data_IF_793163416613
#
_entry.id   IF_793163416613
#
_cell.length_a   1.000
_cell.length_b   1.000
_cell.length_c   1.000
_cell.angle_alpha   90.00
_cell.angle_beta   90.00
_cell.angle_gamma   90.00
#
_symmetry.space_group_name_H-M   'P 1'
#
loop_
_entity.id
_entity.type
_entity.pdbx_description
1 polymer ?
#
# COMPACT_ATOMS: atom_id res chain seq x y z
N UNK A 1 30.40 12.21 67.02
CA UNK A 1 30.27 12.60 65.39
C UNK A 1 30.82 11.41 64.65
N UNK A 2 29.97 10.16 64.14
CA UNK A 2 30.49 9.79 63.06
C UNK A 2 29.58 9.03 61.89
N UNK A 3 28.33 9.47 62.40
CA UNK A 3 27.48 9.03 61.28
C UNK A 3 26.62 9.99 60.37
N UNK A 4 26.95 11.13 60.22
CA UNK A 4 26.85 12.06 59.42
C UNK A 4 27.33 11.98 57.76
N UNK A 5 28.61 11.47 57.61
CA UNK A 5 29.11 11.48 56.05
C UNK A 5 28.47 10.09 55.43
N UNK A 6 28.02 9.32 56.22
CA UNK A 6 27.09 8.31 55.60
C UNK A 6 26.02 8.67 54.70
N UNK A 7 25.40 9.38 54.99
CA UNK A 7 23.87 9.78 54.48
C UNK A 7 24.08 10.87 53.08
N UNK A 8 25.40 11.70 53.28
CA UNK A 8 25.59 12.12 51.90
C UNK A 8 26.18 11.57 50.60
N UNK A 9 26.85 10.39 51.07
CA UNK A 9 27.01 9.33 49.97
C UNK A 9 25.62 8.82 49.57
N UNK A 10 24.80 8.02 50.25
CA UNK A 10 23.70 7.61 49.68
C UNK A 10 22.45 8.99 48.96
N UNK A 11 22.82 10.22 49.04
CA UNK A 11 21.71 11.08 48.25
C UNK A 11 22.57 11.07 46.79
N UNK A 12 24.08 11.15 46.78
CA UNK A 12 24.39 11.42 45.90
C UNK A 12 24.03 10.27 44.65
N UNK A 13 23.48 9.09 44.98
CA UNK A 13 23.79 7.92 44.03
C UNK A 13 22.29 7.96 43.40
N UNK A 14 21.31 8.73 43.98
CA UNK A 14 19.53 9.05 43.64
C UNK A 14 19.64 10.08 42.73
N UNK A 15 20.97 10.87 43.17
CA UNK A 15 20.92 12.10 42.09
C UNK A 15 21.23 12.38 40.29
N UNK A 16 21.72 11.47 39.78
CA UNK A 16 22.67 10.81 39.33
C UNK A 16 21.74 11.01 37.88
N UNK A 17 20.37 10.27 38.04
CA UNK A 17 19.60 9.61 36.94
C UNK A 17 18.33 10.70 36.63
N UNK A 18 17.97 12.04 37.59
CA UNK A 18 17.37 12.81 36.74
C UNK A 18 18.09 14.07 35.90
N UNK A 19 19.02 13.97 36.52
CA UNK A 19 19.63 15.20 35.68
C UNK A 19 20.09 14.67 34.34
N UNK A 20 20.11 13.16 33.95
CA UNK A 20 20.52 12.36 32.60
C UNK A 20 19.29 12.27 31.63
N UNK A 21 17.62 12.17 32.55
CA UNK A 21 17.03 12.33 31.83
C UNK A 21 16.40 13.54 31.51
N UNK A 22 16.64 14.79 32.72
CA UNK A 22 16.34 16.19 31.87
C UNK A 22 16.94 16.30 30.54
N UNK A 23 18.39 16.53 30.76
CA UNK A 23 19.22 16.12 29.81
C UNK A 23 18.96 15.54 28.34
N UNK A 24 18.85 14.61 28.53
CA UNK A 24 18.06 13.83 27.36
C UNK A 24 16.69 14.09 26.94
N UNK A 25 15.96 14.60 27.38
CA UNK A 25 14.57 15.40 27.07
C UNK A 25 15.25 16.98 25.96
N UNK A 26 15.98 17.34 26.46
CA UNK A 26 15.97 18.70 26.23
C UNK A 26 16.95 18.46 24.73
N UNK A 27 17.91 17.37 24.56
CA UNK A 27 18.45 16.83 23.43
C UNK A 27 17.15 16.89 22.05
N UNK A 28 16.70 15.84 22.65
CA UNK A 28 15.15 15.22 21.98
C UNK A 28 14.38 16.54 21.10
N UNK A 29 13.72 17.47 22.48
CA UNK A 29 13.19 18.36 21.97
C UNK A 29 14.24 19.19 20.77
N UNK A 30 15.60 19.81 21.05
CA UNK A 30 16.29 20.13 20.23
C UNK A 30 16.32 19.51 18.63
N UNK A 31 16.50 18.26 18.66
CA UNK A 31 16.56 16.89 17.57
C UNK A 31 15.35 17.42 16.88
N UNK A 32 14.32 17.20 17.42
CA UNK A 32 12.85 17.03 16.99
C UNK A 32 12.53 18.72 16.31
N UNK A 33 12.87 19.96 16.86
CA UNK A 33 12.71 21.15 16.06
C UNK A 33 13.69 21.22 15.00
N UNK A 34 15.08 20.43 14.91
CA UNK A 34 15.85 20.43 13.66
C UNK A 34 14.99 19.60 12.26
N UNK A 35 14.76 18.73 12.90
CA UNK A 35 13.48 18.10 11.43
C UNK A 35 12.06 18.83 11.47
N UNK A 36 11.31 19.13 12.42
CA UNK A 36 10.23 20.07 11.89
C UNK A 36 10.57 21.42 11.13
N UNK A 37 11.81 22.17 12.02
CA UNK A 37 12.45 23.51 10.85
C UNK A 37 12.74 22.95 9.65
N UNK A 38 13.58 21.81 9.59
CA UNK A 38 13.83 21.31 7.92
C UNK A 38 12.90 21.20 7.23
N UNK A 39 11.73 20.22 7.74
CA UNK A 39 10.17 20.23 6.51
C UNK A 39 9.98 21.31 6.25
N UNK A 40 9.73 22.72 7.50
CA UNK A 40 9.11 23.46 6.95
C UNK A 40 9.68 24.67 5.86
N UNK A 41 10.92 24.59 6.80
CA UNK A 41 11.74 25.81 5.28
C UNK A 41 12.06 24.80 4.11
N UNK A 42 12.18 23.55 3.96
CA UNK A 42 11.76 22.65 2.26
C UNK A 42 10.48 23.42 2.10
N UNK A 43 9.04 23.16 2.21
CA UNK A 43 8.04 23.72 2.06
C UNK A 43 7.82 24.85 1.88
N UNK A 44 8.76 25.87 2.68
CA UNK A 44 8.79 27.37 2.16
C UNK A 44 9.82 27.34 1.41
N UNK A 45 9.84 26.94 0.60
CA UNK A 45 11.40 27.11 -0.48
C UNK A 45 12.48 28.22 0.11
N UNK A 46 13.01 27.70 1.46
CA UNK A 46 13.83 29.11 1.91
C UNK A 46 14.99 27.58 2.08
N UNK A 47 15.90 27.82 1.28
CA UNK A 47 16.93 26.84 1.01
C UNK A 47 18.18 27.56 1.55
N UNK A 48 18.39 28.46 2.24
CA UNK A 48 19.17 29.22 3.12
C UNK A 48 19.21 28.58 4.25
N UNK A 49 17.75 28.51 5.03
CA UNK A 49 16.94 28.06 5.88
C UNK A 49 17.46 26.53 6.38
N UNK A 50 16.75 26.04 5.28
CA UNK A 50 16.77 24.73 4.86
C UNK A 50 18.45 23.95 5.26
N UNK A 51 19.18 24.54 4.38
CA UNK A 51 20.65 24.23 4.89
C UNK A 51 21.38 24.22 6.00
N UNK A 52 21.05 25.21 7.06
CA UNK A 52 21.29 25.24 8.04
C UNK A 52 20.77 23.73 9.01
N UNK A 53 19.82 23.53 8.54
CA UNK A 53 19.69 22.18 9.11
C UNK A 53 20.17 21.09 8.76
N UNK A 54 20.89 21.00 7.47
CA UNK A 54 21.52 19.41 7.40
C UNK A 54 23.28 19.90 7.31
N UNK A 55 23.73 18.58 7.71
CA UNK A 55 25.26 18.57 7.62
C UNK A 55 25.58 18.56 6.50
N UNK A 56 26.72 19.41 6.25
CA UNK A 56 27.73 20.06 4.72
C UNK A 56 28.97 19.06 5.24
N UNK A 57 28.39 17.67 5.16
CA UNK A 57 29.26 16.90 5.28
C UNK A 57 29.37 15.94 3.86
N UNK A 58 30.67 15.19 3.48
CA UNK A 58 30.79 14.09 2.46
C UNK A 58 29.53 12.86 2.68
N UNK A 59 29.76 12.45 4.32
CA UNK A 59 28.69 11.05 4.39
C UNK A 59 27.19 11.88 4.86
N UNK A 60 26.68 12.76 4.35
CA UNK A 60 25.14 13.37 3.90
C UNK A 60 24.65 12.36 2.94
N UNK A 61 23.37 11.65 3.38
CA UNK A 61 22.83 11.20 2.25
C UNK A 61 21.07 11.38 2.66
N UNK A 62 20.63 11.61 1.35
CA UNK A 62 19.55 11.55 0.83
C UNK A 62 18.78 10.40 0.50
N UNK A 63 18.03 9.71 0.89
CA UNK A 63 17.45 8.72 -0.18
C UNK A 63 15.39 8.96 -0.33
N UNK A 64 14.70 9.04 -1.08
CA UNK A 64 13.31 8.73 -1.15
C UNK A 64 13.12 7.18 -2.04
N UNK A 65 11.95 6.40 -1.36
CA UNK A 65 11.47 5.41 -2.07
C UNK A 65 10.20 5.12 -2.57
N UNK A 66 9.93 5.12 -3.29
CA UNK A 66 7.77 4.91 -3.79
C UNK A 66 7.48 3.69 -4.79
N UNK A 67 6.48 3.09 -5.20
CA UNK A 67 6.52 1.96 -6.24
C UNK A 67 6.00 2.62 -7.25
N UNK A 68 5.65 3.91 -7.53
CA UNK A 68 4.77 4.75 -8.66
C UNK A 68 4.79 5.59 -9.34
N UNK A 69 6.71 5.96 -8.77
CA UNK A 69 7.54 7.32 -9.88
C UNK A 69 8.33 6.41 -10.76
N UNK A 70 8.24 5.15 -11.58
CA UNK A 70 8.47 4.65 -12.47
C UNK A 70 10.27 4.48 -12.29
N UNK A 71 10.50 5.33 -12.87
CA UNK A 71 12.55 5.86 -12.61
C UNK A 71 12.62 6.56 -11.74
N UNK A 72 11.70 7.18 -10.98
CA UNK A 72 11.64 7.96 -9.58
C UNK A 72 10.97 6.94 -8.35
N UNK A 73 11.21 5.85 -9.33
CA UNK A 73 10.95 5.17 -7.30
C UNK A 73 11.78 5.02 -6.50
N UNK A 74 12.88 5.43 -6.89
CA UNK A 74 14.02 5.37 -6.46
C UNK A 74 14.96 7.00 -6.23
N UNK A 75 14.67 7.64 -5.15
CA UNK A 75 15.20 9.32 -5.64
C UNK A 75 16.86 8.88 -4.66
N UNK A 76 18.03 8.81 -4.61
CA UNK A 76 19.05 9.04 -3.78
C UNK A 76 19.99 10.37 -4.14
N UNK A 77 21.00 11.05 -3.36
CA UNK A 77 21.59 11.71 -3.57
C UNK A 77 22.99 11.44 -2.62
N UNK A 78 23.69 11.69 -2.75
CA UNK A 78 25.25 11.27 -1.31
C UNK A 78 25.77 12.43 -1.86
N UNK A 79 26.24 12.63 -0.21
CA UNK A 79 27.09 14.02 0.38
C UNK A 79 26.05 15.23 0.08
N UNK A 80 26.88 16.51 0.64
CA UNK A 80 26.19 17.55 1.15
C UNK A 80 26.23 18.16 -0.40
N UNK A 81 27.12 17.88 -1.44
CA UNK A 81 26.97 18.57 -2.95
C UNK A 81 25.91 18.29 -3.93
N UNK A 82 25.69 17.50 -3.67
CA UNK A 82 24.61 16.49 -4.73
C UNK A 82 23.09 16.30 -4.13
N UNK A 83 22.54 16.61 -2.19
CA UNK A 83 21.63 16.85 -2.08
C UNK A 83 21.57 18.56 -2.56
N UNK A 84 22.61 19.27 -1.75
CA UNK A 84 22.27 20.66 -1.78
C UNK A 84 21.97 21.12 -3.22
N UNK A 85 22.43 20.33 -4.22
CA UNK A 85 21.81 20.61 -6.44
C UNK A 85 20.44 19.93 -5.76
N UNK A 86 20.10 19.02 -6.02
CA UNK A 86 18.67 18.02 -5.77
C UNK A 86 17.65 18.96 -5.64
N UNK A 87 18.37 19.61 -3.85
CA UNK A 87 16.83 20.32 -3.31
C UNK A 87 16.62 21.33 -3.85
N UNK A 88 17.70 22.30 -4.06
CA UNK A 88 17.64 23.88 -5.05
C UNK A 88 16.68 23.22 -6.63
N UNK A 89 17.01 22.30 -7.22
CA UNK A 89 16.39 21.55 -8.03
C UNK A 89 15.26 21.54 -8.04
N UNK A 90 14.55 21.00 -7.40
CA UNK A 90 13.34 20.77 -6.38
C UNK A 90 12.13 22.12 -6.14
N UNK A 91 13.05 22.64 -4.92
CA UNK A 91 12.41 24.14 -5.12
C UNK A 91 12.36 25.19 -5.84
N UNK A 92 13.46 25.48 -6.95
CA UNK A 92 13.26 26.03 -8.19
C UNK A 92 11.96 25.34 -8.91
N UNK A 93 11.63 24.44 -8.99
CA UNK A 93 10.29 23.93 -10.52
C UNK A 93 8.95 23.98 -9.38
N UNK A 94 9.08 23.73 -8.10
CA UNK A 94 7.73 23.49 -7.45
C UNK A 94 7.28 25.04 -6.25
N UNK A 95 5.98 25.13 -6.48
CA UNK A 95 6.08 26.24 -5.81
C UNK A 95 5.97 25.91 -4.61
N UNK A 96 6.14 27.43 -3.13
CA UNK A 96 6.21 27.24 -1.70
C UNK A 96 4.92 26.48 -1.79
N UNK A 97 4.58 26.06 -0.30
CA UNK A 97 3.69 25.14 0.15
C UNK A 97 3.30 25.32 1.71
N UNK A 98 1.98 25.85 2.37
CA UNK A 98 1.93 26.43 3.32
C UNK A 98 1.55 25.34 4.18
N UNK A 99 1.19 24.39 3.42
CA UNK A 99 0.63 23.34 4.40
C UNK A 99 1.71 22.30 4.70
N UNK A 100 2.47 22.65 5.80
CA UNK A 100 3.60 21.15 5.82
C UNK A 100 2.53 20.45 6.44
N UNK A 101 3.42 19.43 6.56
CA UNK A 101 3.04 18.11 7.05
C UNK A 101 3.39 17.32 8.61
N UNK A 102 2.44 16.59 9.03
CA UNK A 102 2.11 16.60 11.05
C UNK A 102 3.15 15.47 10.47
N UNK A 103 4.07 15.44 11.43
CA UNK A 103 4.47 14.27 11.97
C UNK A 103 4.40 13.72 13.37
N UNK A 104 4.33 12.54 13.29
CA UNK A 104 3.60 11.60 14.61
C UNK A 104 5.03 10.60 14.72
N UNK A 105 4.52 9.99 16.56
CA UNK A 105 5.17 8.34 16.76
C UNK A 105 7.01 8.90 16.38
N UNK A 106 7.43 10.12 16.84
CA UNK A 106 8.76 10.05 17.11
C UNK A 106 9.44 8.85 17.91
N UNK A 107 10.25 8.31 17.45
CA UNK A 107 11.15 7.56 18.62
C UNK A 107 12.26 7.85 18.36
N UNK A 108 13.22 8.32 19.55
CA UNK A 108 15.12 8.76 19.48
C UNK A 108 15.95 7.47 20.18
N UNK A 109 17.21 7.62 19.61
CA UNK A 109 17.91 7.01 20.30
C UNK A 109 19.44 8.16 20.03
N UNK A 110 19.87 8.58 21.21
CA UNK A 110 20.72 9.84 21.35
C UNK A 110 22.00 9.18 22.14
N UNK A 111 23.03 9.30 21.58
CA UNK A 111 24.18 8.53 21.77
C UNK A 111 25.64 9.37 21.75
N UNK A 112 25.81 10.32 22.67
CA UNK A 112 27.09 11.26 22.50
C UNK A 112 26.35 12.54 21.75
N UNK A 113 27.32 12.84 20.63
CA UNK A 113 26.59 13.71 19.53
C UNK A 113 26.17 13.09 18.59
N UNK A 114 25.35 11.75 18.46
CA UNK A 114 25.03 11.13 17.50
C UNK A 114 23.41 10.86 18.20
N UNK A 115 22.40 11.17 17.13
CA UNK A 115 20.88 10.78 17.09
C UNK A 115 20.94 9.88 16.09
N UNK A 116 19.56 8.70 15.99
CA UNK A 116 18.65 7.70 15.14
C UNK A 116 17.64 8.63 15.66
N UNK A 117 16.75 8.64 14.84
CA UNK A 117 15.56 9.09 15.21
C UNK A 117 14.32 8.39 13.82
N UNK A 118 13.58 7.61 14.13
CA UNK A 118 12.07 7.37 13.43
C UNK A 118 11.45 8.10 13.79
N UNK A 119 10.19 8.59 12.68
CA UNK A 119 8.73 9.07 13.18
C UNK A 119 7.19 8.49 11.79
N UNK A 120 6.57 8.87 11.41
CA UNK A 120 5.98 8.67 10.15
C UNK A 120 5.09 10.48 10.02
N UNK A 121 5.62 10.66 8.69
CA UNK A 121 4.94 11.81 8.36
C UNK A 121 3.50 11.52 7.44
N UNK A 122 2.34 12.18 7.33
CA UNK A 122 1.02 11.83 6.87
C UNK A 122 0.49 10.73 6.88
N UNK A 123 0.87 9.90 8.32
CA UNK A 123 0.44 8.58 8.38
C UNK A 123 0.80 7.53 7.78
N UNK A 124 1.71 7.74 6.42
CA UNK A 124 2.00 6.89 5.70
C UNK A 124 3.58 7.11 5.16
N UNK A 125 4.22 7.80 5.56
CA UNK A 125 5.04 8.06 4.55
C UNK A 125 6.10 7.70 6.19
N UNK A 126 7.40 6.69 6.18
CA UNK A 126 8.01 6.06 7.22
C UNK A 126 9.57 7.01 6.92
N UNK A 127 9.56 7.59 8.05
CA UNK A 127 10.92 8.72 8.26
C UNK A 127 12.21 7.98 8.91
N UNK A 128 13.46 7.45 8.11
CA UNK A 128 14.36 7.89 9.18
C UNK A 128 15.49 8.80 9.25
N UNK A 129 15.88 9.85 10.52
CA UNK A 129 16.89 10.74 10.67
C UNK A 129 18.31 10.53 11.27
N UNK A 130 19.33 10.52 10.70
CA UNK A 130 20.49 10.37 11.46
C UNK A 130 21.08 11.78 11.45
N UNK A 131 21.08 12.52 12.83
CA UNK A 131 21.53 13.69 13.23
C UNK A 131 23.31 13.70 13.78
N UNK A 132 23.75 14.35 13.86
CA UNK A 132 24.90 14.99 13.76
C UNK A 132 24.94 16.29 14.95
N UNK A 133 25.88 16.00 16.39
CA UNK A 133 26.02 17.31 17.24
C UNK A 133 27.28 18.14 16.53
N UNK A 134 27.60 19.02 16.06
CA UNK A 134 29.03 19.85 15.83
C UNK A 134 28.84 21.27 16.05
N UNK A 135 29.59 21.84 17.30
CA UNK A 135 29.78 22.86 18.03
C UNK A 135 28.46 23.50 18.50
N UNK A 136 27.97 22.26 19.20
CA UNK A 136 26.53 22.25 19.76
C UNK A 136 25.25 22.54 19.29
N UNK A 137 25.29 22.23 17.92
CA UNK A 137 23.74 22.40 17.20
C UNK A 137 23.67 20.75 16.22
N UNK A 138 22.74 20.46 16.34
CA UNK A 138 22.01 18.97 15.50
C UNK A 138 21.85 19.33 14.47
N UNK A 139 22.65 19.11 13.12
CA UNK A 139 21.84 18.97 12.20
C UNK A 139 21.92 16.92 11.77
N UNK A 140 20.82 17.44 10.18
CA UNK A 140 20.79 16.37 9.72
C UNK A 140 22.01 16.00 8.95
N UNK A 141 22.10 14.37 9.08
CA UNK A 141 23.18 13.77 8.49
C UNK A 141 22.63 12.92 7.24
N UNK A 142 21.77 11.97 7.60
CA UNK A 142 20.56 11.18 6.89
C UNK A 142 19.51 11.48 6.86
N UNK A 143 18.80 11.51 5.92
CA UNK A 143 17.43 11.64 5.42
C UNK A 143 16.49 10.39 4.78
N UNK A 144 16.13 9.53 5.00
CA UNK A 144 15.32 8.07 4.45
C UNK A 144 13.85 8.51 5.10
N UNK A 145 13.38 8.17 3.66
CA UNK A 145 11.93 8.20 3.11
C UNK A 145 11.27 7.33 3.01
N UNK A 146 10.39 6.23 3.31
CA UNK A 146 9.66 5.00 2.60
C UNK A 146 8.62 5.38 2.67
N UNK A 147 7.72 5.48 0.97
CA UNK A 147 5.94 5.45 1.36
C UNK A 147 5.69 4.51 1.33
N UNK A 148 5.43 3.91 2.81
CA UNK A 148 4.46 2.62 3.05
C UNK A 148 3.32 2.70 2.54
N UNK A 149 2.46 3.56 2.56
CA UNK A 149 1.21 3.23 1.94
C UNK A 149 0.63 3.35 0.61
N UNK A 150 2.11 3.66 -0.19
CA UNK A 150 2.18 3.42 -1.35
C UNK A 150 2.87 2.52 -1.57
N UNK A 151 3.21 1.40 -1.13
CA UNK A 151 4.18 -0.26 -0.99
C UNK A 151 2.55 -0.87 -0.87
N UNK A 152 2.05 -0.83 0.03
CA UNK A 152 0.65 -1.64 0.33
C UNK A 152 -0.18 -1.45 -1.04
N UNK A 153 -0.47 -0.02 -1.64
CA UNK A 153 -1.01 -0.31 -2.90
C UNK A 153 -0.50 -0.69 -4.05
N UNK A 154 0.69 -0.24 -3.97
CA UNK A 154 1.11 -1.04 -5.28
C UNK A 154 1.00 -2.81 -4.92
N UNK A 155 1.24 -3.72 -4.01
CA UNK A 155 1.09 -4.87 -3.38
C UNK A 155 -0.55 -5.21 -4.23
N UNK A 156 -1.64 -4.45 -3.91
CA UNK A 156 -2.89 -4.74 -4.21
C UNK A 156 -2.67 -5.03 -5.89
N UNK A 157 -1.88 -3.93 -6.44
CA UNK A 157 -1.88 -3.97 -8.01
C UNK A 157 -1.07 -4.82 -8.54
N UNK A 158 -0.10 -5.20 -7.99
CA UNK A 158 1.01 -6.53 -8.24
C UNK A 158 0.36 -7.67 -7.97
N UNK A 159 -0.95 -7.91 -7.12
CA UNK A 159 -1.74 -8.90 -6.62
C UNK A 159 -2.59 -9.29 -7.97
N UNK A 160 -3.22 -8.42 -8.22
CA UNK A 160 -3.87 -8.50 -9.57
C UNK A 160 -3.44 -8.82 -11.02
N UNK A 161 -2.35 -8.10 -11.14
CA UNK A 161 -1.45 -8.31 -12.40
C UNK A 161 -0.82 -9.83 -12.42
N UNK A 162 -0.91 -10.77 -11.20
CA UNK A 162 -0.30 -12.37 -11.30
C UNK A 162 -1.18 -12.45 -12.09
N UNK A 163 -3.21 -12.26 -11.96
CA UNK A 163 -4.22 -13.28 -11.94
C UNK A 163 -3.65 -12.94 -13.64
N UNK A 164 -3.38 -12.25 -14.42
CA UNK A 164 -3.33 -11.89 -15.83
C UNK A 164 -2.97 -13.32 -16.26
N UNK A 165 -3.41 -13.61 -17.54
CA UNK A 165 -3.02 -14.74 -18.32
C UNK A 165 -4.16 -15.58 -19.18
N UNK A 166 -4.56 -16.54 -19.62
CA UNK A 166 -5.59 -16.98 -20.76
C UNK A 166 -5.62 -18.10 -18.97
N UNK A 167 -7.03 -18.58 -18.79
CA UNK A 167 -7.83 -19.36 -18.22
C UNK A 167 -8.93 -20.05 -18.55
N UNK A 168 -8.94 -21.69 -18.63
CA UNK A 168 -9.75 -22.65 -18.48
C UNK A 168 -10.07 -22.92 -17.24
N UNK A 169 -11.20 -23.70 -17.13
CA UNK A 169 -12.40 -23.94 -16.10
C UNK A 169 -12.17 -25.55 -15.92
N UNK A 170 -11.57 -26.02 -14.91
CA UNK A 170 -11.91 -27.31 -14.44
C UNK A 170 -13.45 -27.62 -14.02
N UNK A 171 -13.54 -28.33 -14.70
CA UNK A 171 -15.24 -28.73 -14.94
C UNK A 171 -15.45 -29.53 -13.88
N UNK A 172 -14.37 -30.12 -13.01
CA UNK A 172 -14.28 -31.16 -12.11
C UNK A 172 -14.37 -30.71 -10.93
N UNK A 173 -14.51 -29.30 -10.47
CA UNK A 173 -14.37 -28.47 -9.33
C UNK A 173 -15.63 -27.31 -9.44
N UNK A 174 -16.23 -27.54 -10.47
CA UNK A 174 -17.38 -26.33 -10.67
C UNK A 174 -18.56 -26.89 -9.91
N UNK A 175 -19.15 -26.20 -8.77
CA UNK A 175 -20.40 -26.42 -7.71
C UNK A 175 -21.13 -24.75 -8.07
N UNK A 176 -22.41 -25.27 -8.18
CA UNK A 176 -23.18 -24.24 -8.31
C UNK A 176 -24.48 -24.69 -7.59
N UNK A 177 -25.29 -24.03 -7.52
CA UNK A 177 -26.33 -24.46 -6.24
C UNK A 177 -27.58 -24.64 -7.39
N UNK A 178 -28.04 -23.76 -7.83
CA UNK A 178 -29.66 -24.05 -8.92
C UNK A 178 -29.07 -23.59 -10.29
N UNK A 179 -30.16 -23.61 -11.33
CA UNK A 179 -30.11 -23.67 -12.59
C UNK A 179 -30.33 -24.94 -13.32
N UNK A 180 -31.33 -24.79 -14.87
CA UNK A 180 -31.38 -25.82 -15.51
C UNK A 180 -30.37 -26.12 -16.78
N UNK A 181 -29.26 -24.90 -16.49
CA UNK A 181 -28.59 -24.89 -17.60
C UNK A 181 -27.13 -25.90 -16.95
N UNK A 182 -26.27 -26.83 -17.54
CA UNK A 182 -24.89 -26.68 -17.21
C UNK A 182 -24.07 -26.43 -18.10
N UNK A 183 -22.59 -25.61 -17.19
CA UNK A 183 -21.55 -25.45 -17.68
C UNK A 183 -20.79 -26.79 -18.62
N UNK A 184 -20.76 -26.23 -19.60
CA UNK A 184 -20.24 -26.96 -20.67
C UNK A 184 -18.40 -26.62 -20.45
N UNK A 185 -17.91 -25.17 -20.43
CA UNK A 185 -16.41 -25.09 -20.73
C UNK A 185 -16.88 -23.39 -20.64
N UNK A 186 -15.66 -23.03 -20.15
CA UNK A 186 -15.35 -21.62 -19.90
C UNK A 186 -13.53 -21.27 -19.94
N UNK A 187 -13.44 -20.38 -20.81
CA UNK A 187 -12.45 -20.02 -21.26
C UNK A 187 -12.04 -18.06 -20.51
N UNK A 188 -11.25 -17.65 -19.85
CA UNK A 188 -10.90 -16.55 -19.78
C UNK A 188 -9.56 -16.00 -19.87
N UNK A 189 -10.20 -14.86 -20.72
CA UNK A 189 -8.56 -14.18 -20.60
C UNK A 189 -8.44 -12.70 -20.29
N UNK A 190 -7.28 -12.64 -19.03
CA UNK A 190 -7.31 -11.38 -18.35
C UNK A 190 -5.36 -10.73 -18.92
N UNK A 191 -5.81 -9.41 -19.05
CA UNK A 191 -5.10 -8.84 -19.50
C UNK A 191 -4.67 -7.62 -18.81
N UNK A 192 -3.30 -6.90 -18.43
CA UNK A 192 -2.95 -6.00 -17.36
C UNK A 192 -3.37 -4.60 -18.21
N UNK A 193 -3.91 -3.42 -17.34
CA UNK A 193 -3.64 -2.45 -17.21
C UNK A 193 -3.18 -1.54 -16.53
N UNK A 194 -2.93 -0.56 -16.44
CA UNK A 194 -2.19 0.53 -15.90
C UNK A 194 -2.46 0.63 -14.62
N UNK A 195 -3.59 0.26 -14.02
CA UNK A 195 -4.52 0.43 -12.80
C UNK A 195 -4.92 -0.83 -12.22
N UNK A 196 -4.88 -1.99 -13.18
CA UNK A 196 -5.16 -3.61 -12.68
C UNK A 196 -5.47 -4.10 -13.96
N UNK A 197 -7.05 -4.99 -14.13
CA UNK A 197 -7.21 -5.76 -14.96
C UNK A 197 -7.82 -5.71 -15.93
N UNK A 198 -8.26 -6.00 -16.85
CA UNK A 198 -9.71 -6.63 -18.30
C UNK A 198 -9.28 -7.87 -18.33
N UNK A 199 -10.91 -8.47 -18.23
CA UNK A 199 -11.20 -9.55 -18.49
C UNK A 199 -12.09 -9.69 -19.87
N UNK A 200 -11.86 -10.89 -20.37
CA UNK A 200 -12.88 -11.02 -21.18
C UNK A 200 -13.36 -12.89 -21.05
N UNK A 201 -14.37 -13.55 -20.74
CA UNK A 201 -14.91 -14.07 -20.11
C UNK A 201 -16.36 -15.32 -21.37
N UNK A 202 -15.70 -16.33 -21.67
CA UNK A 202 -16.25 -16.80 -22.96
C UNK A 202 -16.98 -18.24 -22.01
N UNK A 203 -18.40 -18.36 -22.22
CA UNK A 203 -19.02 -19.71 -21.49
C UNK A 203 -19.81 -20.31 -22.04
N UNK A 204 -19.80 -21.57 -22.74
CA UNK A 204 -20.51 -22.21 -22.99
C UNK A 204 -21.60 -23.24 -21.96
N UNK A 205 -22.82 -23.45 -22.39
CA UNK A 205 -23.74 -24.13 -21.44
C UNK A 205 -24.65 -24.92 -22.10
N UNK A 206 -24.94 -25.61 -21.90
CA UNK A 206 -26.20 -26.34 -22.58
C UNK A 206 -27.24 -27.03 -21.54
N UNK A 207 -28.41 -26.92 -22.01
CA UNK A 207 -29.81 -27.17 -20.96
C UNK A 207 -29.75 -28.82 -21.33
N UNK A 208 -31.27 -29.74 -21.03
CA UNK A 208 -31.56 -30.83 -20.99
C UNK A 208 -31.74 -31.43 -22.26
N UNK A 209 -32.11 -30.40 -22.90
CA UNK A 209 -32.69 -30.89 -24.46
C UNK A 209 -31.45 -30.96 -25.02
N UNK A 210 -30.15 -30.99 -25.11
CA UNK A 210 -28.70 -30.20 -25.38
C UNK A 210 -28.56 -29.62 -26.07
N UNK A 211 -29.67 -28.27 -26.22
CA UNK A 211 -28.98 -26.85 -26.69
C UNK A 211 -27.87 -25.93 -26.09
N UNK A 212 -27.05 -25.68 -27.07
CA UNK A 212 -26.29 -24.80 -26.35
C UNK A 212 -26.40 -23.24 -26.53
N UNK A 213 -25.66 -22.34 -25.19
CA UNK A 213 -26.02 -20.97 -25.39
C UNK A 213 -24.37 -20.60 -25.09
N UNK A 214 -23.73 -19.29 -25.88
CA UNK A 214 -22.57 -19.27 -25.72
C UNK A 214 -22.47 -18.13 -25.18
N UNK A 215 -22.20 -17.53 -23.94
CA UNK A 215 -22.30 -15.81 -23.08
C UNK A 215 -20.56 -15.54 -23.34
N UNK A 216 -20.43 -14.18 -23.29
CA UNK A 216 -19.33 -13.58 -23.34
C UNK A 216 -19.70 -12.28 -22.09
N UNK A 217 -18.98 -12.26 -21.38
CA UNK A 217 -18.68 -11.17 -20.63
C UNK A 217 -17.19 -10.35 -20.47
N UNK A 218 -17.45 -8.86 -20.49
CA UNK A 218 -16.27 -8.40 -19.88
C UNK A 218 -16.10 -7.28 -18.60
N UNK A 219 -15.29 -7.33 -18.27
CA UNK A 219 -15.07 -6.75 -17.22
C UNK A 219 -13.85 -6.28 -16.69
N UNK A 220 -13.68 -5.44 -16.05
CA UNK A 220 -12.64 -4.45 -15.11
C UNK A 220 -12.26 -4.68 -13.72
N UNK A 221 -11.19 -4.74 -13.06
CA UNK A 221 -10.79 -4.66 -11.88
C UNK A 221 -9.58 -3.58 -11.86
N UNK A 222 -9.75 -2.22 -10.97
CA UNK A 222 -9.28 -1.27 -11.16
C UNK A 222 -8.73 -0.87 -9.42
N UNK A 223 -7.37 -0.69 -8.94
CA UNK A 223 -6.90 -0.18 -7.82
C UNK A 223 -6.87 0.96 -7.99
N UNK A 224 -7.76 1.87 -7.22
CA UNK A 224 -8.15 3.55 -6.72
C UNK A 224 -6.61 3.42 -6.41
N UNK A 225 -5.57 3.96 -6.83
CA UNK A 225 -4.10 4.66 -6.39
C UNK A 225 -4.13 5.46 -4.99
N UNK A 226 -5.09 6.05 -4.66
CA UNK A 226 -5.90 7.02 -3.33
C UNK A 226 -6.30 6.25 -2.57
N UNK A 227 -6.93 4.97 -2.46
CA UNK A 227 -7.69 4.46 -0.97
C UNK A 227 -6.99 3.48 -1.02
N UNK A 228 -6.12 2.33 -2.08
CA UNK A 228 -5.94 1.25 -2.41
C UNK A 228 -7.29 0.47 -2.32
N UNK A 229 -8.66 0.44 -2.72
CA UNK A 229 -9.57 -0.25 -2.68
C UNK A 229 -9.57 -0.73 -4.28
N UNK A 230 -9.92 -1.93 -4.12
CA UNK A 230 -9.93 -2.39 -5.95
C UNK A 230 -11.52 -2.31 -6.29
N UNK A 231 -11.97 -1.77 -7.29
CA UNK A 231 -13.39 -1.04 -7.83
C UNK A 231 -13.07 -2.73 -8.63
N UNK A 232 -14.54 -3.05 -8.88
CA UNK A 232 -14.53 -4.40 -9.58
C UNK A 232 -16.09 -3.76 -10.25
N UNK A 233 -15.92 -4.31 -11.78
CA UNK A 233 -16.99 -3.83 -12.91
C UNK A 233 -17.11 -5.11 -13.87
N UNK A 234 -17.95 -5.72 -13.93
CA UNK A 234 -18.73 -6.34 -15.09
C UNK A 234 -19.50 -6.08 -15.87
N UNK A 235 -19.69 -6.29 -17.41
CA UNK A 235 -20.61 -5.99 -18.30
C UNK A 235 -20.99 -6.91 -18.97
N UNK A 236 -22.29 -7.87 -18.34
CA UNK A 236 -22.46 -8.67 -19.68
C UNK A 236 -22.48 -8.15 -21.23
N UNK A 237 -22.28 -8.91 -22.61
CA UNK A 237 -22.30 -8.05 -23.93
C UNK A 237 -23.87 -8.60 -23.86
N UNK A 238 -24.62 -8.38 -23.63
CA UNK A 238 -25.88 -8.05 -24.15
C UNK A 238 -26.14 -6.79 -25.41
N UNK A 239 -26.68 -6.83 -26.47
CA UNK A 239 -26.75 -6.07 -27.36
C UNK A 239 -27.80 -4.73 -26.74
N UNK A 240 -28.26 -4.79 -25.03
CA UNK A 240 -29.15 -3.74 -25.01
C UNK A 240 -28.97 -3.37 -23.53
N UNK A 241 -28.10 -4.17 -22.46
CA UNK A 241 -27.06 -3.60 -21.25
C UNK A 241 -26.39 -2.48 -21.70
N UNK A 242 -26.34 -1.33 -21.75
CA UNK A 242 -24.93 -0.54 -20.95
C UNK A 242 -24.27 -0.48 -19.64
N UNK A 243 -23.42 0.12 -19.70
CA UNK A 243 -22.54 -0.07 -18.71
C UNK A 243 -23.06 0.33 -17.53
N UNK A 244 -24.22 0.81 -17.56
CA UNK A 244 -25.22 1.53 -16.24
C UNK A 244 -25.14 0.43 -15.30
N UNK A 245 -25.22 -1.00 -15.72
CA UNK A 245 -25.70 -1.75 -14.35
C UNK A 245 -24.58 -2.58 -13.64
N UNK A 246 -23.26 -1.80 -14.17
CA UNK A 246 -22.08 -3.18 -14.06
C UNK A 246 -21.23 -2.73 -12.79
N UNK A 247 -21.83 -1.99 -11.56
CA UNK A 247 -20.95 -2.34 -10.78
C UNK A 247 -20.88 -3.66 -9.78
N UNK A 248 -20.05 -4.36 -9.88
CA UNK A 248 -19.74 -5.48 -8.99
C UNK A 248 -19.18 -5.30 -7.43
N UNK A 249 -19.34 -3.84 -6.97
CA UNK A 249 -18.53 -3.64 -5.66
C UNK A 249 -17.29 -2.92 -5.54
N UNK A 250 -16.63 -3.78 -4.34
CA UNK A 250 -15.13 -3.21 -4.10
C UNK A 250 -14.63 -3.76 -2.60
N UNK A 251 -13.43 -3.79 -3.02
CA UNK A 251 -12.47 -5.50 -2.00
C UNK A 251 -10.79 -5.07 -1.99
N UNK A 252 -10.38 -5.29 -1.42
CA UNK A 252 -9.37 -5.51 -1.25
C UNK A 252 -8.58 -6.88 -1.03
N UNK A 253 -7.13 -7.20 -1.52
CA UNK A 253 -6.84 -8.12 -0.66
C UNK A 253 -6.29 -8.47 0.75
N UNK A 254 -6.86 -9.36 1.29
CA UNK A 254 -6.31 -10.09 2.48
C UNK A 254 -4.74 -10.47 2.71
N UNK A 255 -3.97 -10.38 4.34
CA UNK A 255 -3.17 -11.35 4.31
C UNK A 255 -1.96 -12.65 3.94
N UNK A 256 -3.77 -13.17 3.23
CA UNK A 256 -2.97 -14.59 2.51
C UNK A 256 -3.39 -14.54 1.12
N UNK A 257 -3.51 -13.21 0.48
CA UNK A 257 -3.49 -12.53 -0.73
C UNK A 257 -4.76 -13.29 -1.18
N UNK A 258 -6.14 -13.49 -0.92
CA UNK A 258 -7.06 -13.66 -1.47
C UNK A 258 -7.95 -12.30 -1.30
N UNK A 259 -8.13 -11.89 -2.71
CA UNK A 259 -9.22 -10.69 -3.12
C UNK A 259 -10.86 -10.97 -2.73
N UNK A 260 -10.94 -10.24 -1.26
CA UNK A 260 -12.54 -10.42 -1.30
C UNK A 260 -12.92 -8.64 -2.14
N UNK A 261 -14.12 -9.12 -2.32
CA UNK A 261 -14.85 -8.73 -3.22
C UNK A 261 -16.47 -8.22 -3.04
N UNK A 262 -16.94 -7.25 -2.54
CA UNK A 262 -18.36 -7.22 -1.99
C UNK A 262 -19.14 -6.12 -2.53
N UNK A 263 -20.34 -6.07 -3.08
CA UNK A 263 -21.12 -5.33 -3.99
C UNK A 263 -22.69 -5.93 -4.75
N UNK A 264 -23.54 -5.18 -4.46
CA UNK A 264 -24.82 -5.49 -5.15
C UNK A 264 -24.71 -6.62 -6.23
N UNK A 265 -25.69 -7.78 -5.88
CA UNK A 265 -26.35 -8.72 -6.98
C UNK A 265 -26.27 -7.77 -8.21
N UNK A 266 -26.48 -8.68 -9.10
CA UNK A 266 -26.68 -8.64 -10.35
C UNK A 266 -28.12 -8.98 -10.46
N UNK A 267 -28.88 -7.84 -11.15
CA UNK A 267 -30.45 -7.62 -11.09
C UNK A 267 -31.01 -7.23 -10.21
N UNK A 268 -30.90 -7.14 -9.00
CA UNK A 268 -31.53 -6.58 -7.72
C UNK A 268 -30.28 -6.01 -6.86
N UNK A 269 -30.34 -4.74 -6.66
CA UNK A 269 -29.73 -4.13 -5.79
C UNK A 269 -29.50 -4.10 -4.56
N UNK A 270 -30.92 -4.92 -4.00
CA UNK A 270 -31.12 -5.36 -2.77
C UNK A 270 -30.08 -6.75 -2.11
N UNK A 271 -29.57 -7.63 -3.27
CA UNK A 271 -28.59 -8.50 -2.70
C UNK A 271 -27.09 -8.02 -2.52
N UNK A 272 -26.46 -8.67 -1.61
CA UNK A 272 -25.11 -8.42 -1.32
C UNK A 272 -24.79 -10.10 -1.51
N UNK A 273 -23.58 -9.50 -3.11
CA UNK A 273 -22.49 -10.82 -3.42
C UNK A 273 -21.09 -10.49 -2.39
N UNK A 274 -20.71 -11.61 -2.36
CA UNK A 274 -18.95 -11.58 -1.67
C UNK A 274 -18.27 -12.69 -2.57
N UNK A 275 -17.45 -11.94 -3.43
CA UNK A 275 -16.64 -12.72 -4.62
C UNK A 275 -14.86 -12.86 -4.03
N UNK A 276 -14.93 -14.42 -3.61
CA UNK A 276 -13.12 -14.58 -3.71
C UNK A 276 -12.14 -14.88 -4.70
N UNK A 277 -11.18 -14.09 -4.78
CA UNK A 277 -10.19 -15.03 -6.10
C UNK A 277 -8.75 -14.95 -5.23
N UNK A 278 -8.42 -16.22 -5.55
CA UNK A 278 -6.98 -16.05 -5.05
C UNK A 278 -5.78 -17.37 -6.14
N UNK A 279 -4.81 -17.18 -6.28
CA UNK A 279 -3.77 -17.99 -6.79
C UNK A 279 -3.58 -19.02 -5.81
N UNK A 280 -3.49 -20.30 -6.33
CA UNK A 280 -2.90 -21.23 -5.61
C UNK A 280 -1.90 -22.22 -6.47
N UNK A 281 -0.13 -22.12 -6.81
CA UNK A 281 0.38 -22.33 -7.56
C UNK A 281 -0.02 -21.69 -9.25
N UNK A 282 -0.34 -22.56 -9.99
CA UNK A 282 -0.89 -22.19 -11.78
C UNK A 282 -2.69 -22.35 -11.70
N UNK A 283 -3.32 -22.55 -10.49
CA UNK A 283 -4.55 -22.45 -10.42
C UNK A 283 -5.07 -21.16 -10.03
N UNK A 284 -5.91 -20.23 -10.53
CA UNK A 284 -6.97 -19.17 -10.28
C UNK A 284 -8.15 -19.99 -10.05
N UNK A 285 -8.26 -19.92 -8.69
CA UNK A 285 -9.31 -20.19 -7.54
C UNK A 285 -10.68 -18.85 -7.58
N UNK A 286 -12.22 -19.45 -7.52
CA UNK A 286 -12.99 -18.46 -7.59
C UNK A 286 -14.21 -18.99 -6.38
N UNK A 287 -14.56 -17.89 -5.71
CA UNK A 287 -15.63 -18.37 -4.82
C UNK A 287 -16.26 -17.48 -4.65
N UNK A 288 -17.76 -17.57 -5.20
CA UNK A 288 -18.79 -16.76 -4.94
C UNK A 288 -19.79 -16.91 -4.31
N UNK A 289 -20.86 -16.05 -3.06
CA UNK A 289 -21.65 -16.03 -1.88
C UNK A 289 -22.71 -15.28 -2.69
N UNK A 290 -23.83 -15.52 -3.03
CA UNK A 290 -24.96 -13.91 -3.15
C UNK A 290 -25.84 -14.07 -2.38
N UNK A 291 -26.51 -13.72 -1.14
CA UNK A 291 -27.38 -13.06 0.25
C UNK A 291 -28.33 -12.58 -0.17
N UNK A 292 -29.35 -12.39 0.29
CA UNK A 292 -30.44 -11.41 0.51
C UNK A 292 -30.63 -10.66 1.20
N UNK A 293 -31.03 -9.72 1.54
CA UNK A 293 -31.43 -8.77 3.01
C UNK A 293 -31.50 -9.51 4.43
N UNK A 294 -32.05 -10.82 4.16
CA UNK A 294 -32.06 -11.24 5.41
C UNK A 294 -31.40 -12.17 5.63
N UNK A 295 -30.21 -12.18 4.41
CA UNK A 295 -28.48 -12.86 4.99
C UNK A 295 -28.93 -14.40 4.37
N UNK A 296 -29.94 -14.59 3.58
CA UNK A 296 -30.17 -15.88 3.49
C UNK A 296 -29.46 -16.08 2.45
N UNK A 297 -28.93 -17.31 2.00
CA UNK A 297 -28.14 -17.51 0.35
C UNK A 297 -28.59 -17.87 -0.24
N UNK A 298 -28.84 -17.18 -1.55
CA UNK A 298 -29.76 -17.08 -2.94
C UNK A 298 -29.03 -18.04 -4.05
N UNK A 299 -27.80 -18.03 -3.87
CA UNK A 299 -26.97 -18.31 -5.00
C UNK A 299 -25.35 -18.83 -4.41
N UNK A 300 -24.86 -19.41 -4.75
CA UNK A 300 -23.43 -20.09 -4.43
C UNK A 300 -22.70 -20.98 -5.77
N UNK A 301 -21.56 -20.47 -5.67
CA UNK A 301 -20.78 -21.08 -7.01
C UNK A 301 -18.91 -20.78 -6.33
N UNK A 302 -18.46 -22.26 -7.34
CA UNK A 302 -17.14 -22.35 -6.76
C UNK A 302 -16.28 -23.14 -7.30
N UNK A 303 -15.18 -22.44 -8.15
CA UNK A 303 -14.59 -23.53 -9.29
C UNK A 303 -12.88 -23.03 -9.24
N UNK A 304 -12.28 -23.71 -9.74
CA UNK A 304 -11.33 -23.64 -10.05
C UNK A 304 -10.38 -23.84 -11.67
N UNK A 305 -9.93 -22.44 -11.96
CA UNK A 305 -9.10 -22.54 -13.46
C UNK A 305 -7.85 -22.66 -13.40
N UNK A 306 -7.34 -23.23 -14.24
CA UNK A 306 -5.85 -23.31 -14.72
C UNK A 306 -5.53 -22.37 -16.15
N UNK A 307 -4.08 -22.30 -16.00
CA UNK A 307 -3.97 -21.72 -17.14
C UNK A 307 -3.53 -22.48 -18.10
N UNK A 308 -4.05 -21.93 -19.16
CA UNK A 308 -4.38 -22.13 -20.77
C UNK A 308 -2.82 -22.67 -21.29
N UNK A 309 -2.79 -23.60 -21.49
CA UNK A 309 -1.82 -24.31 -22.07
C UNK A 309 -0.48 -24.73 -21.32
N UNK A 310 -1.05 -24.71 -19.75
CA UNK A 310 -0.37 -25.93 -18.85
C UNK A 310 -0.18 -27.21 -18.98
N UNK A 311 0.58 -27.85 -19.25
CA UNK A 311 0.32 -29.61 -19.50
C UNK A 311 -0.47 -29.54 -17.99
N UNK A 312 -1.80 -29.88 -18.11
CA UNK A 312 -2.26 -30.45 -16.61
C UNK A 312 -1.87 -31.52 -16.18
N UNK A 313 -1.26 -30.46 -14.85
CA UNK A 313 -0.49 -31.57 -13.88
C UNK A 313 -1.42 -33.26 -13.59
N UNK A 314 -0.76 -33.96 -13.53
CA UNK A 314 -1.42 -35.50 -13.46
C UNK A 314 -1.86 -35.77 -11.67
#
# INVERSE_FOLDING_TARGET
>A
MKNSTLLIALFAIFALPAFSQQKLAGEEAAIKKVIEDETMYFFQRNFDKWAECVAHDDMAYFSYTSPFHGEQALMEAHGWEEISKFTKEVMEKWPANENIPDKTDYKFKVAGNMAYVTFTENENLAETRVLEKKDGQWRILRMEATNSGAFEKFHQLYALHRMAGAWEIDLATFKKSAGDWTLVSTVMEIERTPTGLSHTEHSTYRNDQGDLRVYEEQGMMSVNMNTGVIGAFSAPHYPYSGWTEAAYGSGKFDEEGVLHIKGGGVGDAENVAEVKFWLEGDNLNFWQEVKNQKGEMVYASSYQMHRKGAAARP
#
